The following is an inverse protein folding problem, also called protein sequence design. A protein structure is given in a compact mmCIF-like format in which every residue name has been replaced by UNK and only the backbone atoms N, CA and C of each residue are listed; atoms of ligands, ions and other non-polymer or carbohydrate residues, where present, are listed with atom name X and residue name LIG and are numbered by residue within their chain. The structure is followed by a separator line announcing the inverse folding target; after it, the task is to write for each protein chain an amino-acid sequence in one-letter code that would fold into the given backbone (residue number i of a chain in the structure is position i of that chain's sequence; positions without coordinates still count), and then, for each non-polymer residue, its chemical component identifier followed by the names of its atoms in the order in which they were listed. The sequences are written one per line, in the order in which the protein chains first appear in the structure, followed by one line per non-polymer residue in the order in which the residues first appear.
data_IF_483339038009
#
_entry.id   IF_483339038009
#
_cell.length_a   1.000
_cell.length_b   1.000
_cell.length_c   1.000
_cell.angle_alpha   90.00
_cell.angle_beta   90.00
_cell.angle_gamma   90.00
#
_symmetry.space_group_name_H-M   'P 1'
#
loop_
_entity.id
_entity.type
_entity.pdbx_description
1 polymer ?
#
# COMPACT_ATOMS: atom_id res chain seq x y z
N UNK A 1 -33.96 -33.87 11.80
CA UNK A 1 -33.31 -32.56 11.52
C UNK A 1 -33.29 -31.97 13.21
N UNK A 2 -31.87 -31.06 13.43
CA UNK A 2 -31.79 -30.77 14.15
C UNK A 2 -31.14 -29.15 13.98
N UNK A 3 -31.73 -28.50 14.97
CA UNK A 3 -31.53 -26.90 15.10
C UNK A 3 -29.88 -26.59 15.57
N UNK A 4 -29.14 -25.89 15.06
CA UNK A 4 -27.59 -26.08 15.47
C UNK A 4 -27.52 -24.48 15.74
N UNK A 5 -26.88 -23.59 16.82
CA UNK A 5 -27.00 -22.51 16.73
C UNK A 5 -25.27 -22.15 16.64
N UNK A 6 -24.77 -22.19 15.60
CA UNK A 6 -23.66 -21.75 15.33
C UNK A 6 -22.86 -20.34 15.66
N UNK A 7 -22.30 -20.02 16.81
CA UNK A 7 -21.35 -18.75 16.45
C UNK A 7 -20.40 -18.64 15.58
N UNK A 8 -20.81 -17.35 15.05
CA UNK A 8 -19.68 -16.66 13.68
C UNK A 8 -19.04 -15.93 14.36
N UNK A 9 -18.16 -15.20 13.87
CA UNK A 9 -17.10 -14.18 13.66
C UNK A 9 -16.58 -13.67 12.73
N UNK A 10 -16.93 -12.34 12.10
CA UNK A 10 -16.50 -11.64 10.89
C UNK A 10 -14.80 -11.24 11.29
N UNK A 11 -14.04 -12.18 10.30
CA UNK A 11 -12.90 -11.44 10.28
C UNK A 11 -12.22 -10.04 9.55
N UNK A 12 -11.68 -9.86 10.53
CA UNK A 12 -11.08 -8.59 10.06
C UNK A 12 -11.85 -7.23 10.56
N UNK A 13 -12.74 -7.25 11.77
CA UNK A 13 -13.43 -6.55 11.97
C UNK A 13 -13.64 -6.98 13.62
N UNK A 14 -14.12 -5.87 14.39
CA UNK A 14 -13.96 -5.60 15.79
C UNK A 14 -15.79 -5.68 16.29
N UNK A 15 -16.15 -6.59 15.59
CA UNK A 15 -17.67 -7.14 15.77
C UNK A 15 -18.33 -7.93 16.67
N UNK A 16 -17.43 -8.67 17.33
CA UNK A 16 -17.77 -9.85 18.51
C UNK A 16 -18.35 -10.98 17.53
N UNK A 17 -18.52 -11.73 18.22
CA UNK A 17 -19.08 -12.84 17.92
C UNK A 17 -20.32 -12.94 18.01
N UNK A 18 -21.12 -13.48 17.10
CA UNK A 18 -22.56 -13.53 16.86
C UNK A 18 -23.37 -15.40 16.40
N UNK A 19 -24.34 -15.41 16.97
CA UNK A 19 -24.77 -16.74 16.74
C UNK A 19 -25.77 -16.94 15.54
N UNK A 20 -25.86 -17.97 14.56
CA UNK A 20 -26.76 -18.17 13.44
C UNK A 20 -27.48 -19.52 13.94
N UNK A 21 -28.78 -19.32 13.80
CA UNK A 21 -29.84 -20.65 13.90
C UNK A 21 -29.81 -21.15 12.54
N UNK A 22 -29.48 -22.64 12.44
CA UNK A 22 -29.87 -23.21 11.11
C UNK A 22 -29.82 -24.58 11.23
N UNK A 23 -30.61 -25.27 10.61
CA UNK A 23 -30.95 -26.53 10.71
C UNK A 23 -29.93 -27.34 10.13
N UNK A 24 -29.08 -28.84 10.87
CA UNK A 24 -28.08 -29.52 10.20
C UNK A 24 -27.99 -29.97 9.25
N UNK A 25 -29.69 -30.35 8.27
CA UNK A 25 -29.78 -31.01 6.97
C UNK A 25 -29.43 -30.20 6.10
N UNK A 26 -29.02 -28.64 6.12
CA UNK A 26 -29.10 -27.37 5.07
C UNK A 26 -27.51 -27.31 4.38
N UNK A 27 -27.61 -26.89 3.29
CA UNK A 27 -26.00 -26.58 2.68
C UNK A 27 -25.86 -25.02 3.56
N UNK A 28 -24.09 -25.33 2.97
CA UNK A 28 -23.25 -24.06 3.28
C UNK A 28 -23.81 -23.39 2.48
N UNK A 29 -24.68 -22.95 1.60
CA UNK A 29 -25.16 -22.09 0.64
C UNK A 29 -26.30 -21.44 1.43
N UNK A 30 -27.08 -22.23 2.27
CA UNK A 30 -28.10 -21.40 2.75
C UNK A 30 -27.34 -21.07 4.45
N UNK A 31 -26.10 -21.65 4.53
CA UNK A 31 -25.83 -21.06 5.76
C UNK A 31 -24.74 -19.86 5.57
N UNK A 32 -24.31 -19.45 4.58
CA UNK A 32 -24.34 -17.83 4.15
C UNK A 32 -24.90 -16.99 4.05
N UNK A 33 -26.93 -17.21 3.28
CA UNK A 33 -27.73 -16.39 3.84
C UNK A 33 -28.06 -16.31 4.65
N UNK A 34 -28.12 -17.41 5.76
CA UNK A 34 -28.63 -17.19 7.43
C UNK A 34 -27.92 -16.14 8.08
N UNK A 35 -26.41 -16.26 7.46
CA UNK A 35 -25.27 -15.06 8.42
C UNK A 35 -25.33 -14.48 8.04
N UNK A 36 -26.21 -14.11 6.55
CA UNK A 36 -26.41 -12.35 5.77
C UNK A 36 -27.32 -12.00 7.06
N UNK A 37 -28.68 -13.02 7.17
CA UNK A 37 -29.92 -12.27 7.37
C UNK A 37 -30.16 -11.73 9.22
N UNK A 38 -29.26 -12.64 9.73
CA UNK A 38 -29.14 -12.51 11.20
C UNK A 38 -27.74 -11.92 11.74
N UNK A 39 -26.67 -11.20 10.97
CA UNK A 39 -25.63 -10.58 11.40
C UNK A 39 -26.50 -9.34 11.74
N UNK A 40 -27.52 -9.15 12.30
CA UNK A 40 -28.08 -7.48 12.32
C UNK A 40 -27.59 -6.29 11.43
N UNK A 41 -27.56 -6.83 9.78
CA UNK A 41 -26.87 -5.26 9.37
C UNK A 41 -25.66 -5.00 9.31
N UNK A 42 -24.99 -6.15 10.35
CA UNK A 42 -23.52 -5.66 9.76
C UNK A 42 -22.76 -6.30 8.48
N UNK A 43 -23.21 -7.06 7.60
CA UNK A 43 -23.24 -7.79 6.72
C UNK A 43 -24.33 -6.88 5.40
N UNK A 44 -23.60 -5.79 4.78
CA UNK A 44 -24.49 -5.50 3.70
C UNK A 44 -24.41 -6.10 2.34
N UNK A 45 -22.81 -6.62 1.89
CA UNK A 45 -22.98 -7.49 1.28
C UNK A 45 -23.57 -8.26 0.10
N UNK A 46 -23.72 -9.09 -0.71
CA UNK A 46 -24.63 -10.21 -0.98
C UNK A 46 -24.28 -11.09 -0.78
N UNK A 47 -24.95 -12.37 0.13
CA UNK A 47 -24.57 -13.20 0.60
C UNK A 47 -24.21 -14.16 0.12
N UNK A 48 -23.86 -14.27 -1.59
CA UNK A 48 -23.04 -15.14 -2.38
C UNK A 48 -22.13 -15.06 -2.40
N UNK A 49 -21.54 -13.83 -2.05
CA UNK A 49 -20.15 -13.09 -2.16
C UNK A 49 -19.04 -13.40 -1.13
N UNK A 50 -19.91 -14.17 0.69
CA UNK A 50 -19.43 -14.29 1.77
C UNK A 50 -18.53 -15.80 1.54
N UNK A 51 -17.43 -15.85 2.20
CA UNK A 51 -16.71 -17.07 2.44
C UNK A 51 -16.67 -17.28 3.32
N UNK A 52 -16.79 -18.49 4.05
CA UNK A 52 -17.15 -19.38 4.92
C UNK A 52 -15.64 -20.42 5.31
N UNK A 53 -14.78 -19.95 6.75
CA UNK A 53 -14.12 -20.86 6.76
C UNK A 53 -14.22 -21.65 8.29
N UNK A 54 -14.11 -22.92 8.31
CA UNK A 54 -13.77 -23.63 9.68
C UNK A 54 -13.26 -22.73 11.02
N UNK A 55 -13.55 -22.20 11.77
CA UNK A 55 -12.92 -21.95 12.94
C UNK A 55 -12.13 -23.28 13.62
N UNK A 56 -11.38 -23.86 13.37
CA UNK A 56 -10.67 -25.04 13.75
C UNK A 56 -9.09 -24.65 13.93
N UNK A 57 -8.57 -24.76 14.73
CA UNK A 57 -7.08 -24.89 14.82
C UNK A 57 -6.60 -26.18 14.03
N UNK A 58 -5.23 -25.85 14.07
CA UNK A 58 -4.64 -26.86 13.27
C UNK A 58 -4.56 -28.65 13.85
N UNK A 59 -5.18 -28.31 15.23
CA UNK A 59 -5.40 -29.90 15.69
C UNK A 59 -6.84 -29.97 16.12
N UNK A 60 -7.79 -29.91 15.56
CA UNK A 60 -9.24 -29.87 15.37
C UNK A 60 -9.94 -29.34 16.14
N UNK A 61 -9.50 -28.33 17.36
CA UNK A 61 -10.07 -27.61 18.49
C UNK A 61 -10.55 -26.58 17.57
N UNK A 62 -11.86 -26.35 18.58
CA UNK A 62 -12.64 -24.74 18.27
C UNK A 62 -11.84 -23.82 18.37
N UNK A 63 -11.87 -22.86 18.32
CA UNK A 63 -10.98 -21.03 18.11
C UNK A 63 -12.06 -20.47 19.75
N UNK A 64 -12.17 -19.85 20.65
CA UNK A 64 -12.18 -18.69 21.35
C UNK A 64 -12.98 -17.49 20.40
N UNK A 65 -13.62 -16.58 20.86
CA UNK A 65 -14.10 -15.52 20.43
C UNK A 65 -12.47 -14.41 20.43
N UNK A 66 -11.69 -14.36 20.83
CA UNK A 66 -11.08 -13.31 21.32
C UNK A 66 -10.22 -13.91 20.02
N UNK A 67 -9.40 -14.93 19.91
CA UNK A 67 -8.53 -15.87 18.83
C UNK A 67 -8.96 -15.71 17.89
N UNK A 68 -10.55 -15.84 17.25
CA UNK A 68 -11.31 -15.68 16.09
C UNK A 68 -11.37 -14.47 15.59
N UNK A 69 -10.95 -13.16 16.33
CA UNK A 69 -10.82 -11.73 16.02
C UNK A 69 -9.64 -11.41 15.54
N UNK A 70 -8.90 -11.78 16.28
CA UNK A 70 -7.16 -11.70 15.84
C UNK A 70 -6.57 -12.56 14.30
N UNK A 71 -7.50 -13.02 14.02
CA UNK A 71 -7.35 -13.73 12.62
C UNK A 71 -6.41 -13.19 11.79
N UNK A 72 -5.18 -13.38 11.27
CA UNK A 72 -4.44 -12.75 10.39
C UNK A 72 -4.99 -12.82 8.73
N UNK A 73 -5.39 -12.37 7.86
CA UNK A 73 -5.64 -12.49 6.45
C UNK A 73 -4.48 -11.99 5.94
N UNK A 74 -4.72 -12.86 4.81
CA UNK A 74 -3.55 -13.24 3.86
C UNK A 74 -3.46 -12.08 2.51
N UNK A 75 -2.80 -11.70 1.22
CA UNK A 75 -2.65 -10.82 0.55
C UNK A 75 -4.06 -10.79 -0.66
N UNK A 76 -4.98 -11.90 -0.05
CA UNK A 76 -6.38 -12.06 -0.95
C UNK A 76 -7.07 -12.06 0.11
N UNK A 77 -6.74 -11.63 1.41
CA UNK A 77 -8.50 -11.23 2.12
C UNK A 77 -8.85 -12.88 2.66
N UNK A 78 -7.85 -13.65 2.80
CA UNK A 78 -8.20 -15.45 2.90
C UNK A 78 -7.60 -15.99 4.68
N UNK A 79 -8.07 -16.31 5.47
CA UNK A 79 -7.74 -16.05 6.84
C UNK A 79 -6.21 -17.58 6.32
N UNK A 80 -5.63 -17.75 6.64
CA UNK A 80 -4.15 -18.47 6.38
C UNK A 80 -4.45 -19.82 7.14
N UNK A 81 -4.23 -20.81 6.89
CA UNK A 81 -4.55 -22.50 7.78
C UNK A 81 -5.87 -22.71 8.00
N UNK A 82 -7.02 -22.09 7.48
CA UNK A 82 -8.14 -22.59 7.73
C UNK A 82 -9.19 -23.29 6.74
N UNK A 83 -9.61 -23.83 6.89
CA UNK A 83 -10.80 -25.20 5.98
C UNK A 83 -11.31 -23.91 5.31
N UNK A 84 -11.92 -23.37 3.75
CA UNK A 84 -12.70 -22.91 3.07
C UNK A 84 -13.47 -23.86 2.84
N UNK A 85 -15.15 -23.37 3.33
CA UNK A 85 -16.49 -24.51 3.24
C UNK A 85 -16.99 -23.85 1.70
N UNK A 86 -17.23 -25.56 1.26
CA UNK A 86 -17.69 -25.29 -0.37
C UNK A 86 -18.94 -25.21 -0.43
N UNK A 87 -19.58 -24.05 -0.71
CA UNK A 87 -21.21 -23.73 -0.79
C UNK A 87 -22.29 -24.99 -1.17
N UNK A 88 -21.91 -26.39 -2.25
CA UNK A 88 -22.14 -26.95 -2.25
C UNK A 88 -22.60 -28.24 -1.61
N UNK A 89 -22.09 -28.37 -0.22
CA UNK A 89 -21.86 -29.47 0.81
C UNK A 89 -22.70 -28.90 2.44
N UNK A 90 -23.49 -29.76 2.32
CA UNK A 90 -23.99 -30.27 3.85
C UNK A 90 -23.21 -29.82 4.83
N UNK A 91 -24.23 -29.51 5.68
CA UNK A 91 -23.40 -28.14 7.17
C UNK A 91 -23.32 -29.84 8.19
N UNK A 92 -24.05 -31.00 8.10
CA UNK A 92 -23.54 -32.00 8.81
C UNK A 92 -22.58 -32.96 7.78
N UNK A 93 -21.95 -32.74 6.82
CA UNK A 93 -20.74 -33.35 6.48
C UNK A 93 -19.49 -33.40 7.13
N UNK A 94 -18.93 -34.43 7.40
CA UNK A 94 -17.95 -35.38 8.03
C UNK A 94 -16.96 -34.33 7.83
N UNK A 95 -16.59 -33.74 7.07
CA UNK A 95 -15.41 -32.65 6.47
C UNK A 95 -15.68 -31.77 7.34
N UNK A 96 -17.17 -30.70 7.89
CA UNK A 96 -17.25 -29.93 8.52
C UNK A 96 -17.72 -30.11 10.11
N UNK A 97 -19.13 -30.28 10.30
CA UNK A 97 -19.36 -30.27 11.55
C UNK A 97 -19.50 -31.92 11.92
N UNK A 98 -19.99 -32.86 10.91
CA UNK A 98 -20.31 -34.04 11.18
C UNK A 98 -21.54 -34.22 11.59
N UNK A 99 -22.35 -35.23 11.29
CA UNK A 99 -23.63 -36.07 12.21
C UNK A 99 -23.46 -36.17 13.83
N UNK A 100 -24.80 -35.55 14.46
CA UNK A 100 -24.99 -35.12 15.68
C UNK A 100 -23.87 -33.84 15.98
N UNK A 101 -23.36 -33.10 15.55
CA UNK A 101 -22.29 -32.15 16.34
C UNK A 101 -23.69 -31.59 17.07
N UNK A 102 -23.00 -30.56 18.20
CA UNK A 102 -23.54 -30.18 19.20
C UNK A 102 -22.40 -28.62 20.05
N UNK A 103 -22.91 -27.67 19.29
CA UNK A 103 -22.31 -26.46 19.37
C UNK A 103 -21.79 -26.22 21.26
N UNK A 104 -20.52 -26.07 21.82
CA UNK A 104 -20.37 -25.38 22.93
C UNK A 104 -20.36 -24.06 23.32
N UNK A 105 -20.80 -23.81 24.55
CA UNK A 105 -20.79 -22.18 25.00
C UNK A 105 -19.00 -21.87 24.94
N UNK A 106 -18.52 -20.48 24.39
CA UNK A 106 -17.56 -20.27 24.21
C UNK A 106 -16.51 -20.42 22.70
N UNK A 107 -17.06 -21.14 21.92
CA UNK A 107 -16.40 -21.65 21.06
C UNK A 107 -16.76 -20.98 19.43
N UNK A 108 -16.26 -20.28 18.94
CA UNK A 108 -16.15 -20.18 17.23
C UNK A 108 -16.23 -20.97 16.44
N UNK A 109 -17.31 -21.21 15.68
CA UNK A 109 -17.51 -22.21 14.48
C UNK A 109 -17.08 -21.87 13.25
N UNK A 110 -17.41 -20.91 12.89
CA UNK A 110 -17.34 -19.89 11.45
C UNK A 110 -16.81 -18.80 11.59
N UNK A 111 -15.78 -18.97 10.37
CA UNK A 111 -15.32 -16.96 10.39
C UNK A 111 -15.82 -17.20 9.23
N UNK A 112 -16.10 -15.71 9.30
CA UNK A 112 -16.80 -15.48 7.96
C UNK A 112 -15.97 -14.13 7.08
N UNK A 113 -15.86 -14.06 6.11
CA UNK A 113 -15.06 -13.31 5.17
C UNK A 113 -15.98 -12.50 4.47
N UNK A 114 -16.07 -11.10 4.52
CA UNK A 114 -16.47 -11.07 3.83
C UNK A 114 -16.46 -9.80 2.60
N UNK A 115 -16.33 -10.02 1.28
CA UNK A 115 -15.75 -9.49 0.30
C UNK A 115 -16.26 -8.40 0.15
N UNK A 116 -14.53 -7.28 0.00
CA UNK A 116 -14.62 -5.48 -0.60
C UNK A 116 -15.24 -4.81 0.76
N UNK A 117 -14.63 -5.06 1.67
CA UNK A 117 -14.40 -4.45 3.26
C UNK A 117 -13.38 -4.52 3.89
N UNK A 118 -12.10 -4.56 3.37
CA UNK A 118 -11.24 -3.20 4.17
C UNK A 118 -11.04 -1.90 3.68
N UNK A 119 -11.37 -0.91 4.09
CA UNK A 119 -11.23 0.34 3.78
C UNK A 119 -10.01 0.86 2.72
N UNK A 120 -9.33 -0.70 2.60
CA UNK A 120 -8.39 -0.64 1.66
C UNK A 120 -8.57 -1.12 0.06
N UNK A 121 -9.95 -2.13 0.32
CA UNK A 121 -10.13 -2.83 -0.42
C UNK A 121 -10.72 -2.22 -2.39
N UNK A 122 -11.14 -0.76 -2.08
CA UNK A 122 -11.78 0.14 -2.63
C UNK A 122 -10.64 0.48 -3.54
N UNK A 123 -9.37 1.31 -2.67
CA UNK A 123 -8.36 1.75 -3.20
C UNK A 123 -7.39 0.49 -3.85
N UNK A 124 -7.28 -0.72 -3.58
CA UNK A 124 -6.49 -1.69 -3.85
C UNK A 124 -6.88 -2.24 -5.43
N UNK A 125 -8.33 -2.13 -5.55
CA UNK A 125 -8.89 -2.80 -7.07
C UNK A 125 -8.43 -1.35 -7.90
N UNK A 126 -8.51 0.09 -7.55
CA UNK A 126 -8.54 0.48 -8.54
C UNK A 126 -6.65 1.33 -8.66
N UNK A 127 -6.25 1.21 -7.50
CA UNK A 127 -4.99 1.23 -7.23
C UNK A 127 -4.08 -0.17 -6.85
N UNK A 128 -2.91 -0.54 -7.82
CA UNK A 128 -1.85 -2.07 -7.28
C UNK A 128 -1.36 -1.08 -5.85
N UNK A 129 -1.29 -1.91 -4.75
CA UNK A 129 -0.55 -1.62 -3.57
C UNK A 129 0.87 -0.89 -3.75
N UNK A 130 1.12 0.09 -3.41
CA UNK A 130 2.74 0.29 -3.49
C UNK A 130 3.48 -0.78 -3.84
N UNK A 131 4.14 -0.77 -4.66
CA UNK A 131 4.79 -1.84 -4.86
C UNK A 131 6.42 -1.27 -4.83
N UNK A 132 7.51 -1.49 -3.70
CA UNK A 132 8.86 -1.58 -3.89
C UNK A 132 9.47 -1.92 -5.58
N UNK A 133 9.94 -0.81 -6.34
CA UNK A 133 9.92 -1.08 -7.96
C UNK A 133 11.28 -2.11 -7.55
N UNK A 134 11.26 -3.45 -8.81
CA UNK A 134 12.54 -4.11 -8.84
C UNK A 134 14.18 -3.40 -8.90
N UNK A 135 14.17 -2.24 -8.80
CA UNK A 135 15.50 -1.05 -8.78
C UNK A 135 15.54 -0.21 -7.40
N UNK A 136 14.57 -0.02 -7.25
CA UNK A 136 14.22 0.96 -5.98
C UNK A 136 14.65 0.34 -4.64
N UNK A 137 14.88 1.13 -3.71
CA UNK A 137 15.17 0.82 -2.20
C UNK A 137 14.55 -0.84 -2.04
N UNK A 138 15.39 -1.51 -1.56
CA UNK A 138 15.01 -3.01 -1.00
C UNK A 138 15.13 -3.32 0.82
N UNK A 139 13.59 -2.64 0.94
CA UNK A 139 13.31 -2.21 2.71
C UNK A 139 13.68 -3.79 3.57
N UNK A 140 14.21 -4.71 3.00
CA UNK A 140 14.42 -5.32 3.87
C UNK A 140 16.04 -5.78 4.03
N UNK A 141 16.72 -5.04 3.46
CA UNK A 141 18.36 -4.64 3.72
C UNK A 141 18.78 -3.31 4.53
N UNK A 142 19.85 -3.33 5.13
CA UNK A 142 20.04 -1.93 5.70
C UNK A 142 20.47 -1.08 4.68
N UNK A 143 19.84 0.03 5.15
CA UNK A 143 19.15 1.48 4.28
C UNK A 143 19.73 2.56 5.48
N UNK A 144 19.58 3.79 4.79
CA UNK A 144 19.71 4.89 5.47
C UNK A 144 17.98 5.05 5.69
N UNK A 145 17.58 5.70 6.78
CA UNK A 145 16.01 6.20 6.73
C UNK A 145 16.03 7.40 6.39
N UNK A 146 16.72 8.06 5.84
CA UNK A 146 16.93 9.38 6.16
C UNK A 146 15.56 10.39 6.57
N UNK A 147 15.23 9.98 7.76
CA UNK A 147 14.11 10.66 8.06
C UNK A 147 13.65 12.19 8.73
N UNK A 148 14.49 12.80 8.77
CA UNK A 148 14.42 14.25 8.68
C UNK A 148 13.97 14.81 7.09
N UNK A 149 14.12 14.13 6.16
CA UNK A 149 14.04 14.39 4.79
C UNK A 149 12.83 13.94 4.31
N UNK A 150 12.36 12.87 4.99
CA UNK A 150 10.87 12.22 5.12
C UNK A 150 9.50 12.94 5.83
N UNK A 151 10.14 13.13 6.76
CA UNK A 151 9.25 14.28 7.70
C UNK A 151 9.08 16.03 7.08
N UNK A 152 10.33 15.85 6.50
CA UNK A 152 10.08 17.73 5.45
C UNK A 152 9.44 17.25 4.18
N UNK A 153 9.42 15.98 3.85
CA UNK A 153 8.36 16.07 2.52
C UNK A 153 6.79 15.79 3.07
N UNK A 154 6.67 14.67 4.08
CA UNK A 154 5.35 14.67 4.57
C UNK A 154 4.48 16.42 5.32
N UNK A 155 5.53 16.94 5.83
CA UNK A 155 5.13 18.60 6.07
C UNK A 155 4.61 18.79 4.69
N UNK A 156 5.35 18.82 3.23
CA UNK A 156 4.87 19.38 2.86
C UNK A 156 3.60 19.25 1.72
N UNK A 157 3.63 17.62 2.05
CA UNK A 157 2.23 17.46 1.38
C UNK A 157 1.37 17.17 2.24
N UNK A 158 1.14 17.22 3.45
CA UNK A 158 -0.01 17.57 4.21
C UNK A 158 -0.09 19.45 4.02
N UNK A 159 0.55 20.12 3.57
CA UNK A 159 0.37 21.84 3.24
C UNK A 159 0.06 22.15 1.91
N UNK A 160 0.46 21.26 1.07
CA UNK A 160 -0.11 21.98 -0.39
C UNK A 160 -0.37 20.64 -1.37
N UNK A 161 -0.95 20.85 -2.58
CA UNK A 161 -1.56 19.99 -3.12
C UNK A 161 -0.48 19.12 -4.32
N UNK A 162 0.75 19.83 -4.91
CA UNK A 162 2.04 19.27 -5.02
C UNK A 162 3.19 20.09 -4.53
N UNK A 163 4.22 18.63 -4.80
CA UNK A 163 5.30 18.87 -4.19
C UNK A 163 6.48 18.17 -5.07
N UNK A 164 7.45 18.95 -5.78
CA UNK A 164 8.62 18.76 -6.45
C UNK A 164 9.79 18.17 -6.39
N UNK A 165 9.96 17.06 -6.54
CA UNK A 165 11.29 16.24 -6.40
C UNK A 165 12.37 16.77 -7.61
N UNK A 166 12.68 17.73 -7.44
CA UNK A 166 13.58 17.83 -8.75
C UNK A 166 15.83 17.65 -8.55
N UNK A 167 15.97 16.24 -8.68
CA UNK A 167 17.85 16.18 -8.87
C UNK A 167 17.71 15.37 -9.77
N UNK A 168 19.56 15.53 -10.05
CA UNK A 168 19.75 14.52 -11.02
C UNK A 168 19.79 12.96 -10.95
N UNK A 169 20.00 12.36 -12.09
CA UNK A 169 19.86 10.92 -11.56
C UNK A 169 20.63 10.17 -10.30
N UNK A 170 19.90 9.33 -9.84
CA UNK A 170 20.61 8.20 -9.06
C UNK A 170 20.79 9.23 -7.68
N UNK A 171 20.46 10.05 -7.44
CA UNK A 171 20.08 11.07 -6.10
C UNK A 171 19.21 10.54 -5.25
N UNK A 172 18.55 9.23 -5.25
CA UNK A 172 17.94 8.55 -4.06
C UNK A 172 16.00 9.18 -4.30
N UNK A 173 15.62 9.64 -5.40
CA UNK A 173 14.15 10.04 -5.34
C UNK A 173 13.08 9.16 -5.43
N UNK A 174 13.66 8.07 -6.12
CA UNK A 174 12.78 6.86 -5.85
C UNK A 174 12.71 6.25 -4.56
N UNK A 175 13.79 6.32 -3.82
CA UNK A 175 13.87 5.83 -2.69
C UNK A 175 13.34 6.46 -1.49
N UNK A 176 13.20 7.52 -1.60
CA UNK A 176 12.76 8.91 -0.75
C UNK A 176 11.24 8.65 -0.67
N UNK A 177 10.44 8.06 -2.36
CA UNK A 177 9.08 7.85 -1.96
C UNK A 177 9.08 6.49 -1.34
N UNK A 178 9.67 5.89 -1.77
CA UNK A 178 9.56 4.30 -0.72
C UNK A 178 9.39 4.46 0.31
N UNK A 179 10.51 5.50 1.09
CA UNK A 179 10.39 5.25 2.21
C UNK A 179 9.73 6.11 2.99
N UNK A 180 8.50 7.12 2.15
CA UNK A 180 7.72 8.05 2.59
C UNK A 180 6.52 7.18 2.86
N UNK A 181 6.34 5.94 1.51
CA UNK A 181 4.75 5.19 1.40
C UNK A 181 5.12 4.07 2.96
N UNK A 182 6.12 3.87 2.77
CA UNK A 182 6.06 2.89 4.18
C UNK A 182 6.33 3.36 5.85
N UNK A 183 6.85 4.58 5.46
CA UNK A 183 6.41 5.37 7.22
C UNK A 183 5.63 6.44 7.60
N UNK A 184 4.34 6.30 6.51
CA UNK A 184 3.00 7.12 6.61
C UNK A 184 2.00 6.33 5.70
N UNK A 185 2.22 4.74 6.96
CA UNK A 185 1.08 3.99 6.19
C UNK A 185 -0.26 4.06 6.31
N UNK A 186 -0.64 5.65 6.92
CA UNK A 186 -1.79 5.83 7.15
C UNK A 186 -2.20 6.90 5.83
N UNK A 187 -1.37 6.51 5.08
CA UNK A 187 -1.18 7.37 3.99
C UNK A 187 -1.70 6.74 2.62
N UNK A 188 -2.85 6.64 1.85
CA UNK A 188 -3.08 5.89 0.38
C UNK A 188 -1.66 6.41 -0.44
N UNK A 189 -0.67 5.85 -0.33
CA UNK A 189 0.32 6.34 -1.48
C UNK A 189 -0.22 5.01 -2.87
N UNK A 190 0.11 6.08 -4.16
CA UNK A 190 -0.16 5.17 -5.16
C UNK A 190 0.90 5.73 -6.27
N UNK A 191 1.98 4.57 -6.40
CA UNK A 191 3.18 4.62 -7.84
C UNK A 191 2.20 4.53 -8.87
N UNK A 192 2.92 5.84 -9.30
CA UNK A 192 2.68 5.86 -11.22
C UNK A 192 3.89 6.07 -11.86
N UNK A 193 4.77 5.71 -12.39
CA UNK A 193 5.76 5.40 -13.39
C UNK A 193 5.44 5.99 -14.45
N UNK A 194 6.17 7.24 -14.89
CA UNK A 194 6.50 6.83 -16.49
C UNK A 194 7.63 5.86 -16.86
N UNK A 195 7.36 5.52 -18.05
CA UNK A 195 8.42 4.82 -18.67
C UNK A 195 8.20 4.84 -20.19
N UNK A 196 9.30 4.40 -20.73
CA UNK A 196 9.52 4.42 -22.52
C UNK A 196 8.48 4.10 -23.12
N UNK A 197 6.70 3.18 -22.84
CA UNK A 197 5.89 2.73 -23.43
C UNK A 197 5.13 3.66 -22.65
N UNK A 198 4.87 4.70 -22.39
CA UNK A 198 3.77 5.38 -21.61
C UNK A 198 2.78 6.09 -22.95
N UNK A 199 2.20 5.33 -23.34
CA UNK A 199 1.42 5.87 -24.95
C UNK A 199 0.95 7.33 -24.35
N UNK A 200 0.63 8.27 -23.18
CA UNK A 200 -0.08 9.32 -23.00
C UNK A 200 -0.14 9.60 -21.32
N UNK A 201 0.39 10.63 -21.13
CA UNK A 201 0.01 10.85 -19.25
C UNK A 201 -1.17 10.40 -19.01
N UNK A 202 -2.04 11.27 -19.33
CA UNK A 202 -3.73 11.48 -19.48
C UNK A 202 -4.44 10.20 -19.12
N UNK A 203 -3.82 8.85 -19.72
CA UNK A 203 -4.11 7.50 -20.12
C UNK A 203 -3.92 7.01 -19.27
N UNK A 204 -2.72 6.89 -18.56
CA UNK A 204 -2.19 6.52 -17.60
C UNK A 204 -2.78 6.65 -16.39
N UNK A 205 -3.00 8.29 -15.73
CA UNK A 205 -3.57 8.74 -14.44
C UNK A 205 -4.96 7.85 -14.86
N UNK A 206 -5.84 7.91 -15.73
CA UNK A 206 -7.10 8.03 -15.86
C UNK A 206 -7.11 6.10 -15.55
N UNK A 207 -6.38 5.81 -15.65
CA UNK A 207 -6.48 3.90 -14.81
C UNK A 207 -6.15 4.24 -12.95
N UNK A 208 -5.88 5.53 -12.62
CA UNK A 208 -5.47 5.54 -11.48
C UNK A 208 -6.97 6.78 -11.06
N UNK A 209 -8.49 6.44 -11.66
CA UNK A 209 -9.11 7.72 -11.53
C UNK A 209 -9.29 8.96 -11.53
N UNK A 210 -7.89 9.77 -12.24
CA UNK A 210 -7.62 10.94 -12.61
C UNK A 210 -7.51 11.44 -14.35
N UNK A 211 -8.68 12.09 -14.46
CA UNK A 211 -8.32 12.09 -15.97
C UNK A 211 -8.40 13.56 -15.95
N UNK A 212 -6.92 13.94 -16.48
CA UNK A 212 -6.81 15.20 -16.54
C UNK A 212 -7.24 15.70 -18.10
N UNK A 213 -7.48 15.53 -18.63
CA UNK A 213 -8.46 15.99 -20.16
C UNK A 213 -10.03 16.48 -19.53
N UNK A 214 -10.71 15.66 -19.17
CA UNK A 214 -12.21 15.45 -18.77
C UNK A 214 -12.45 16.44 -17.31
N UNK A 215 -11.05 16.48 -16.64
CA UNK A 215 -11.16 17.10 -15.49
C UNK A 215 -12.37 16.40 -14.48
N UNK A 216 -11.96 14.58 -14.26
CA UNK A 216 -12.45 14.22 -13.59
C UNK A 216 -11.64 13.21 -12.62
N UNK A 217 -11.93 13.50 -11.31
CA UNK A 217 -11.28 12.82 -10.15
C UNK A 217 -12.20 11.83 -9.60
N UNK A 218 -12.12 10.14 -9.69
CA UNK A 218 -13.03 9.37 -9.19
C UNK A 218 -12.39 8.74 -7.44
N UNK A 219 -11.46 9.21 -7.21
CA UNK A 219 -10.67 9.02 -6.34
C UNK A 219 -12.21 9.10 -5.02
N UNK A 220 -12.50 8.26 -4.37
CA UNK A 220 -13.17 8.44 -3.35
C UNK A 220 -12.68 8.88 -2.14
N UNK A 221 -13.51 9.60 -1.22
CA UNK A 221 -13.55 10.56 -0.29
C UNK A 221 -13.18 9.57 0.86
N UNK A 222 -11.84 9.79 1.67
CA UNK A 222 -11.56 8.56 2.77
C UNK A 222 -10.13 9.19 3.44
N UNK A 223 -8.87 8.02 3.43
CA UNK A 223 -7.94 8.38 3.44
C UNK A 223 -7.37 9.46 2.78
N UNK A 224 -6.31 10.49 2.71
CA UNK A 224 -5.03 11.15 2.19
C UNK A 224 -4.77 10.22 1.47
N UNK A 225 -4.80 10.36 -0.05
CA UNK A 225 -4.21 10.12 -1.10
C UNK A 225 -3.58 10.76 -1.77
N UNK A 226 -2.24 9.96 -2.21
CA UNK A 226 -1.21 10.66 -2.76
C UNK A 226 -0.85 9.89 -4.09
N UNK A 227 -0.83 10.64 -5.30
CA UNK A 227 -0.10 10.07 -6.52
C UNK A 227 1.20 10.56 -6.71
N UNK A 228 2.07 9.22 -6.36
CA UNK A 228 3.70 9.43 -6.41
C UNK A 228 3.85 9.35 -8.17
N UNK A 229 4.20 10.73 -8.90
CA UNK A 229 4.06 10.36 -10.58
C UNK A 229 5.99 10.62 -10.15
N UNK A 230 6.35 9.48 -10.56
CA UNK A 230 7.74 9.24 -10.95
C UNK A 230 8.40 8.96 -11.92
N UNK A 231 9.78 9.51 -12.33
CA UNK A 231 9.88 9.37 -13.86
C UNK A 231 9.28 10.40 -14.79
N UNK A 232 9.58 11.96 -14.22
CA UNK A 232 8.31 12.81 -14.94
C UNK A 232 8.52 13.42 -16.16
N UNK A 233 10.10 13.53 -16.14
CA UNK A 233 11.29 13.67 -17.15
C UNK A 233 10.85 13.50 -18.79
N UNK A 234 9.84 11.96 -18.79
CA UNK A 234 9.85 10.98 -19.72
C UNK A 234 8.25 12.13 -20.71
N UNK A 235 7.83 12.69 -19.95
CA UNK A 235 6.37 13.59 -20.39
C UNK A 235 6.33 15.05 -20.28
N UNK A 236 7.55 15.46 -19.90
CA UNK A 236 7.90 16.80 -20.20
C UNK A 236 6.94 17.70 -21.43
N UNK A 237 7.19 17.09 -22.87
CA UNK A 237 6.77 17.57 -23.84
C UNK A 237 4.95 17.80 -23.73
N UNK A 238 4.51 17.13 -22.88
CA UNK A 238 3.30 17.02 -22.40
C UNK A 238 2.47 18.43 -22.09
N UNK A 239 2.91 19.70 -22.38
CA UNK A 239 2.61 21.00 -21.53
C UNK A 239 0.64 21.27 -20.93
N UNK A 240 0.21 20.21 -21.71
CA UNK A 240 -1.22 20.60 -21.92
C UNK A 240 -1.41 19.63 -20.63
N UNK A 241 -0.92 18.74 -20.90
CA UNK A 241 -1.22 17.80 -19.49
C UNK A 241 -0.87 18.24 -18.27
N UNK A 242 0.10 18.97 -18.44
CA UNK A 242 0.65 19.61 -16.96
C UNK A 242 -0.13 20.66 -16.46
N UNK A 243 -0.32 22.06 -18.27
CA UNK A 243 -1.30 23.00 -17.50
C UNK A 243 -2.04 22.74 -16.96
N UNK A 244 -3.33 21.95 -17.41
CA UNK A 244 -4.27 21.07 -16.79
C UNK A 244 -4.32 20.79 -15.53
N UNK A 245 -3.31 19.69 -15.21
CA UNK A 245 -2.81 19.11 -13.85
C UNK A 245 -2.18 20.12 -12.64
N UNK A 246 -1.78 21.00 -13.07
CA UNK A 246 -1.02 21.97 -11.85
C UNK A 246 -1.69 23.11 -11.39
N UNK A 247 -2.07 23.63 -12.81
CA UNK A 247 -2.89 24.95 -12.77
C UNK A 247 -4.09 25.40 -12.81
N UNK A 248 -5.26 23.79 -13.60
CA UNK A 248 -6.60 23.89 -13.37
C UNK A 248 -6.71 22.93 -12.27
N UNK A 249 -6.11 22.00 -11.69
CA UNK A 249 -6.49 21.26 -10.35
C UNK A 249 -7.55 22.10 -9.08
N UNK A 250 -7.13 23.15 -8.68
CA UNK A 250 -7.82 23.74 -7.64
C UNK A 250 -9.78 23.68 -8.11
N UNK A 251 -9.79 23.64 -9.30
CA UNK A 251 -11.10 23.40 -9.55
C UNK A 251 -12.07 21.60 -9.96
N UNK A 252 -11.68 21.01 -9.42
CA UNK A 252 -11.99 19.03 -9.94
C UNK A 252 -10.78 18.29 -9.30
N UNK A 253 -9.77 18.62 -8.72
CA UNK A 253 -9.46 18.03 -7.95
C UNK A 253 -9.84 17.97 -6.15
N UNK A 254 -10.01 17.18 -5.66
CA UNK A 254 -10.43 17.21 -4.53
C UNK A 254 -9.46 17.59 -3.25
N UNK A 255 -10.23 17.98 -1.63
CA UNK A 255 -8.73 18.16 -1.18
C UNK A 255 -8.03 17.55 -0.12
N UNK A 256 -8.16 15.89 -0.65
CA UNK A 256 -8.09 14.83 0.36
C UNK A 256 -7.24 13.75 -1.08
N UNK A 257 -6.71 14.80 -1.86
CA UNK A 257 -6.00 14.07 -2.83
C UNK A 257 -4.97 15.10 -3.06
N UNK A 258 -3.24 13.91 -3.54
CA UNK A 258 -2.44 14.87 -3.44
C UNK A 258 -1.54 14.55 -4.69
N UNK A 259 -0.13 15.27 -4.60
CA UNK A 259 0.39 14.84 -5.75
C UNK A 259 2.11 14.63 -5.54
N UNK A 260 2.71 14.26 -5.75
CA UNK A 260 4.35 14.24 -5.63
C UNK A 260 4.95 13.77 -7.49
N UNK A 261 5.55 14.58 -7.49
CA UNK A 261 6.19 14.65 -8.82
C UNK A 261 7.70 14.88 -8.44
N UNK A 262 8.04 13.62 -9.40
CA UNK A 262 9.27 13.42 -9.24
C UNK A 262 10.08 13.12 -10.39
N UNK A 263 10.94 14.15 -10.59
CA UNK A 263 11.95 14.60 -11.68
C UNK A 263 13.44 14.74 -12.06
N UNK A 264 13.67 13.94 -12.99
CA UNK A 264 15.10 14.29 -12.85
C UNK A 264 15.92 15.17 -14.06
N UNK A 265 16.77 16.32 -13.42
CA UNK A 265 17.54 17.11 -14.40
C UNK A 265 18.61 16.26 -15.24
N UNK A 266 18.12 16.35 -16.49
CA UNK A 266 18.81 16.12 -17.56
C UNK A 266 19.46 16.83 -18.24
N UNK A 267 20.96 17.05 -17.89
CA UNK A 267 21.92 18.06 -18.21
C UNK A 267 22.69 18.04 -19.72
N UNK A 268 21.57 17.37 -20.07
CA UNK A 268 21.68 17.48 -22.04
C UNK A 268 21.01 18.30 -22.52
N UNK A 269 21.76 18.76 -23.50
CA UNK A 269 20.92 20.19 -23.94
C UNK A 269 19.84 19.91 -25.12
N UNK A 270 19.58 18.17 -25.26
CA UNK A 270 18.57 17.79 -26.70
C UNK A 270 17.51 17.21 -25.67
N UNK A 271 17.32 18.27 -24.56
CA UNK A 271 15.95 17.25 -23.39
C UNK A 271 15.30 18.16 -23.53
N UNK A 272 14.19 17.84 -23.60
CA UNK A 272 12.35 18.85 -23.47
C UNK A 272 13.43 19.69 -22.37
N UNK A 273 13.21 21.05 -21.75
CA UNK A 273 12.93 21.41 -21.00
C UNK A 273 11.45 21.64 -19.78
N UNK A 274 12.25 21.34 -18.09
CA UNK A 274 11.21 21.24 -17.32
C UNK A 274 9.72 22.09 -17.52
N UNK A 275 8.29 22.02 -17.70
CA UNK A 275 7.52 22.38 -17.76
C UNK A 275 7.31 23.98 -17.34
N UNK A 276 7.22 25.27 -17.95
CA UNK A 276 7.07 25.87 -17.20
C UNK A 276 6.20 26.26 -16.16
N UNK A 277 5.05 25.87 -15.88
CA UNK A 277 3.68 25.24 -15.05
C UNK A 277 4.62 24.93 -13.38
N UNK A 278 5.84 23.84 -13.86
CA UNK A 278 6.56 23.18 -12.14
C UNK A 278 6.86 24.91 -11.54
N UNK A 279 7.19 26.03 -12.28
CA UNK A 279 7.46 27.86 -11.46
C UNK A 279 6.92 27.73 -10.59
N UNK A 280 5.17 27.04 -10.77
CA UNK A 280 4.47 27.39 -9.83
C UNK A 280 3.85 26.82 -8.71
N UNK A 281 4.80 25.42 -8.73
CA UNK A 281 4.84 24.58 -7.59
C UNK A 281 5.73 25.43 -6.30
N UNK A 282 4.83 25.53 -5.14
CA UNK A 282 5.25 26.15 -3.89
C UNK A 282 6.61 25.44 -3.66
N UNK A 283 6.38 23.99 -2.69
CA UNK A 283 7.51 23.73 -2.33
C UNK A 283 7.99 22.10 -3.18
N UNK A 284 9.72 22.50 -3.33
CA UNK A 284 10.87 22.12 -4.09
C UNK A 284 11.33 21.26 -3.36
N UNK A 285 11.58 20.01 -3.15
CA UNK A 285 12.88 19.72 -2.72
C UNK A 285 14.14 19.12 -3.74
N UNK A 286 15.03 20.17 -4.00
CA UNK A 286 15.96 20.49 -4.74
C UNK A 286 17.38 19.56 -4.47
N UNK A 287 18.71 19.65 -5.21
CA UNK A 287 19.33 18.27 -5.48
C UNK A 287 20.45 18.51 -3.85
N UNK A 288 20.00 19.84 -3.00
CA UNK A 288 20.55 20.11 -2.23
C UNK A 288 20.15 19.26 -1.18
N UNK A 289 18.89 18.99 -0.82
CA UNK A 289 17.86 18.07 0.12
C UNK A 289 18.30 16.83 -0.27
N UNK A 290 19.10 16.27 -1.38
CA UNK A 290 19.14 15.00 -1.65
C UNK A 290 20.53 14.62 -1.27
N UNK A 291 21.63 15.57 -0.80
CA UNK A 291 22.65 15.04 -0.49
C UNK A 291 22.97 14.65 0.59
N UNK A 292 23.58 13.58 0.53
CA UNK A 292 24.59 13.02 2.00
C UNK A 292 25.37 13.85 2.66
N UNK A 293 24.76 13.71 4.35
CA UNK A 293 25.51 14.57 4.62
C UNK A 293 27.01 13.64 5.46
N UNK A 294 27.82 14.25 6.05
CA UNK A 294 29.31 13.17 6.50
C UNK A 294 28.53 12.64 7.36
N UNK A 295 27.33 12.16 8.48
CA UNK A 295 27.26 11.28 9.56
C UNK A 295 26.35 10.18 8.71
N UNK A 296 25.88 10.45 7.64
CA UNK A 296 25.00 9.42 7.02
C UNK A 296 25.35 8.92 5.82
N UNK A 297 26.29 9.90 5.68
CA UNK A 297 27.70 8.64 4.64
C UNK A 297 28.37 7.45 5.39
N UNK A 298 28.78 8.53 6.52
CA UNK A 298 29.57 7.32 7.58
C UNK A 298 29.03 6.16 8.14
N UNK A 299 27.17 6.73 8.32
CA UNK A 299 26.57 5.12 8.50
C UNK A 299 26.15 4.37 7.45
N UNK A 300 26.07 4.81 6.15
CA UNK A 300 25.70 4.39 4.60
C UNK A 300 26.77 3.27 4.88
N UNK A 301 28.31 3.42 5.05
CA UNK A 301 29.16 2.74 4.61
C UNK A 301 29.26 1.84 5.73
N UNK A 302 28.89 1.79 7.12
CA UNK A 302 28.82 1.04 8.04
C UNK A 302 27.50 -0.19 8.11
N UNK A 303 26.54 0.27 6.66
CA UNK A 303 25.27 -0.64 7.06
C UNK A 303 26.09 -2.24 6.16
N UNK A 304 25.80 -3.36 6.91
CA UNK A 304 25.91 -4.32 5.91
C UNK A 304 25.46 -4.82 5.28
N UNK A 305 25.22 -4.18 4.22
CA UNK A 305 24.30 -4.39 2.68
C UNK A 305 25.15 -4.15 1.70
N UNK A 306 25.86 -5.08 1.58
CA UNK A 306 27.27 -5.93 1.07
C UNK A 306 28.51 -5.25 0.26
N UNK A 307 28.38 -3.61 0.70
CA UNK A 307 29.85 -2.98 0.50
C UNK A 307 31.29 -3.75 1.45
N UNK A 308 31.87 -4.10 -0.35
CA UNK A 308 32.92 -4.57 0.14
C UNK A 308 33.83 -4.61 1.89
N UNK A 309 34.19 -5.42 2.38
CA UNK A 309 34.55 -4.38 3.80
C UNK A 309 36.45 -3.59 3.43
N UNK A 310 36.63 -3.45 2.42
CA UNK A 310 37.68 -2.73 2.05
C UNK A 310 37.47 -1.03 1.45
N UNK A 311 35.71 -0.85 1.38
CA UNK A 311 34.84 0.62 1.18
C UNK A 311 34.22 0.80 2.41
N UNK A 312 34.18 -0.03 3.50
CA UNK A 312 33.58 -0.10 4.56
C UNK A 312 34.69 1.24 5.41
N UNK A 313 34.36 2.09 6.34
CA UNK A 313 35.16 2.61 7.11
C UNK A 313 35.71 1.37 8.21
N UNK A 314 37.20 1.21 7.75
CA UNK A 314 37.84 0.84 8.89
C UNK A 314 38.30 1.57 9.81
N UNK A 315 37.97 1.47 11.08
CA UNK A 315 38.16 1.67 12.28
C UNK A 315 39.77 1.90 12.72
N UNK A 316 40.34 3.26 11.75
CA UNK A 316 41.40 3.32 12.01
C UNK A 316 41.75 4.72 12.74
N UNK A 317 42.12 4.48 13.41
CA UNK A 317 42.33 5.90 14.86
C UNK A 317 43.14 6.89 13.89
N UNK A 318 42.33 8.01 14.25
CA UNK A 318 43.29 9.38 13.52
C UNK A 318 43.49 9.53 12.09
N UNK A 319 42.57 10.74 11.26
CA UNK A 319 42.75 12.11 10.81
C UNK A 319 43.78 11.95 9.33
N UNK A 320 42.51 10.72 8.40
CA UNK A 320 42.71 10.91 7.02
C UNK A 320 41.39 11.59 6.58
N UNK A 321 41.39 12.62 6.19
CA UNK A 321 40.30 13.64 5.16
C UNK A 321 39.79 13.17 4.12
N UNK A 322 41.08 12.48 3.27
CA UNK A 322 40.92 11.87 2.02
C UNK A 322 39.93 11.11 1.60
N UNK A 323 39.48 10.05 2.53
CA UNK A 323 38.37 9.15 2.62
C UNK A 323 37.04 9.65 2.34
N UNK A 324 36.81 10.84 2.71
CA UNK A 324 35.40 11.29 2.47
C UNK A 324 34.95 11.53 1.63
N UNK A 325 36.42 12.29 0.63
CA UNK A 325 36.07 12.89 -0.66
C UNK A 325 35.34 11.50 -1.60
N UNK A 326 36.46 10.48 -1.40
CA UNK A 326 35.74 9.29 -2.11
C UNK A 326 34.29 8.44 -2.25
N UNK A 327 33.95 8.86 -1.15
CA UNK A 327 32.48 8.42 -0.78
C UNK A 327 31.50 8.95 -1.14
N UNK A 328 31.77 10.53 -1.21
CA UNK A 328 30.60 11.21 -2.36
C UNK A 328 30.71 11.39 -3.61
N UNK A 329 31.79 11.05 -4.19
CA UNK A 329 32.34 10.45 -5.65
C UNK A 329 31.15 9.07 -5.63
N UNK A 330 31.70 8.05 -5.14
CA UNK A 330 31.18 6.58 -5.11
C UNK A 330 29.60 6.23 -5.30
N UNK A 331 29.07 6.84 -4.04
CA UNK A 331 27.81 6.63 -3.92
C UNK A 331 26.84 7.18 -5.17
N UNK A 332 27.52 8.45 -6.10
CA UNK A 332 27.32 8.84 -7.31
C UNK A 332 27.50 7.94 -8.19
N UNK A 333 28.02 7.00 -8.18
CA UNK A 333 28.27 6.31 -9.52
C UNK A 333 28.11 4.36 -9.32
N UNK A 334 27.10 4.11 -8.12
CA UNK A 334 26.95 3.03 -7.39
C UNK A 334 25.37 2.86 -7.96
N UNK A 335 24.59 4.41 -7.77
CA UNK A 335 23.02 3.97 -7.82
C UNK A 335 22.50 4.60 -9.32
#
# INVERSE_FOLDING_TARGET
MVNLSLTCVIVGRKTGAFDVNIEDGMKISALKQAIKNQSDGLITDPWLKLQLFLAKTEYGAWMDGATAEGVALDDRGHPQGYEKMDPSLWIKNDKYFGPGFQPYEGQVHVLVVVPGQSEDASLSQIFPTFRPYCEGLNLQHPHLSRDALVEKLHEAVIRTNFVLLSSPSGSGKTSLLTLYARKHSEISCIDVTFDSTTKGATALLSNYGVNVRTKKCDIPKGKLCVLMLDDCQRVYNDDDFWTRLIKGSASWIPDHVRFIISATHLLETDVPHSPVTFGSIEFKLTRDNFLVKDEEAHQCLNLKNGLPPKLRFLHAGRGDDTRVQWAHRFIAHIN
#
